data_IF_914907170464
#
_entry.id   IF_914907170464
#
_cell.length_a   1.000
_cell.length_b   1.000
_cell.length_c   1.000
_cell.angle_alpha   90.00
_cell.angle_beta   90.00
_cell.angle_gamma   90.00
#
_symmetry.space_group_name_H-M   'P 1'
#
loop_
_entity.id
_entity.type
_entity.pdbx_description
1 polymer ?
#
# COMPACT_ATOMS: atom_id res chain seq x y z
N UNK A 1 -40.63 -15.20 -49.40
CA UNK A 1 -41.75 -16.03 -48.61
C UNK A 1 -42.95 -14.92 -48.00
N UNK A 2 -43.77 -14.81 -48.10
CA UNK A 2 -44.84 -14.36 -47.26
C UNK A 2 -45.50 -15.11 -46.96
N UNK A 3 -46.03 -14.70 -45.74
CA UNK A 3 -47.16 -15.17 -44.61
C UNK A 3 -47.45 -14.40 -43.87
N UNK A 4 -49.22 -14.24 -43.53
CA UNK A 4 -49.87 -13.15 -42.81
C UNK A 4 -50.80 -13.74 -42.22
N UNK A 5 -51.73 -13.49 -41.49
CA UNK A 5 -52.53 -13.07 -40.57
C UNK A 5 -52.89 -14.30 -39.93
N UNK A 6 -54.11 -14.45 -38.58
CA UNK A 6 -55.19 -12.84 -37.83
C UNK A 6 -55.55 -13.93 -36.76
N UNK A 7 -55.66 -13.25 -35.74
CA UNK A 7 -57.07 -12.93 -35.06
C UNK A 7 -57.35 -14.06 -34.07
N UNK A 8 -58.03 -14.06 -33.14
CA UNK A 8 -59.42 -14.18 -32.17
C UNK A 8 -59.11 -13.40 -30.92
N UNK A 9 -59.29 -12.65 -30.26
CA UNK A 9 -60.34 -11.92 -29.73
C UNK A 9 -61.96 -13.47 -28.22
N UNK A 10 -61.83 -13.33 -27.52
CA UNK A 10 -63.15 -13.19 -26.53
C UNK A 10 -62.72 -14.33 -25.52
N UNK A 11 -63.10 -13.27 -23.81
CA UNK A 11 -64.05 -13.15 -23.54
C UNK A 11 -64.50 -12.79 -22.05
N UNK A 12 -65.26 -11.47 -22.15
CA UNK A 12 -65.41 -10.60 -21.03
C UNK A 12 -66.52 -11.48 -19.95
N UNK A 13 -66.74 -11.95 -18.86
CA UNK A 13 -67.79 -11.79 -17.91
C UNK A 13 -67.72 -11.79 -16.82
N UNK A 14 -68.16 -10.84 -16.00
CA UNK A 14 -68.10 -10.36 -14.66
C UNK A 14 -69.07 -11.01 -13.68
N UNK A 15 -68.27 -11.38 -12.43
CA UNK A 15 -69.55 -11.59 -11.04
C UNK A 15 -68.90 -10.60 -10.24
N UNK A 16 -69.54 -10.22 -9.33
CA UNK A 16 -69.48 -9.55 -8.08
C UNK A 16 -69.18 -9.82 -6.64
N UNK A 17 -68.42 -9.04 -6.08
CA UNK A 17 -68.02 -8.91 -4.68
C UNK A 17 -67.63 -10.21 -3.61
N UNK A 18 -66.12 -10.47 -3.07
CA UNK A 18 -65.63 -10.58 -1.82
C UNK A 18 -64.82 -9.63 -1.38
N UNK A 19 -64.92 -8.84 -0.52
CA UNK A 19 -64.69 -7.62 0.28
C UNK A 19 -63.55 -8.53 1.60
N UNK A 20 -62.50 -9.29 1.38
CA UNK A 20 -61.60 -9.69 2.63
C UNK A 20 -60.23 -9.45 2.59
N UNK A 21 -59.86 -9.17 4.10
CA UNK A 21 -58.26 -8.13 3.92
C UNK A 21 -56.99 -9.60 3.48
N UNK A 22 -56.69 -9.16 2.57
CA UNK A 22 -55.39 -10.02 2.39
C UNK A 22 -53.78 -8.52 2.22
N UNK A 23 -54.09 -7.65 3.17
CA UNK A 23 -52.77 -7.46 3.51
C UNK A 23 -51.80 -8.11 3.26
N UNK A 24 -50.81 -7.57 1.83
CA UNK A 24 -49.45 -8.53 1.63
C UNK A 24 -48.92 -8.19 3.01
N UNK A 25 -48.26 -9.44 3.19
CA UNK A 25 -47.43 -9.80 4.55
C UNK A 25 -46.46 -8.55 4.97
N UNK A 26 -46.80 -7.67 5.84
CA UNK A 26 -45.76 -6.82 6.27
C UNK A 26 -44.76 -7.50 7.31
N UNK A 27 -45.32 -8.63 7.44
CA UNK A 27 -45.10 -9.04 8.75
C UNK A 27 -44.11 -10.29 8.66
N UNK A 28 -42.86 -10.12 8.51
CA UNK A 28 -41.43 -10.73 9.02
C UNK A 28 -40.15 -10.10 8.56
N UNK A 29 -40.35 -8.69 8.41
CA UNK A 29 -38.69 -8.24 8.69
C UNK A 29 -38.26 -7.97 10.40
N UNK A 30 -37.70 -9.59 10.48
CA UNK A 30 -37.34 -9.77 11.93
C UNK A 30 -36.86 -8.79 12.32
N UNK A 31 -36.89 -7.72 13.14
CA UNK A 31 -36.72 -6.45 13.63
C UNK A 31 -35.13 -6.93 14.05
N UNK A 32 -34.43 -6.13 13.42
CA UNK A 32 -32.46 -6.58 13.20
C UNK A 32 -32.79 -6.09 14.72
N UNK A 33 -31.33 -6.64 15.66
CA UNK A 33 -31.41 -6.20 16.99
C UNK A 33 -30.43 -4.58 16.78
N UNK A 34 -30.23 -4.45 15.40
CA UNK A 34 -29.40 -3.41 15.17
C UNK A 34 -29.70 -2.60 14.75
N UNK A 35 -31.64 -2.20 14.93
CA UNK A 35 -32.49 -1.17 14.38
C UNK A 35 -33.90 -1.03 15.43
N UNK A 36 -33.11 -0.35 16.56
CA UNK A 36 -34.34 0.18 17.84
C UNK A 36 -35.16 0.84 17.35
N UNK A 37 -36.31 0.95 17.09
CA UNK A 37 -37.45 1.96 16.58
C UNK A 37 -37.54 3.20 17.23
N UNK A 38 -36.51 4.22 17.85
CA UNK A 38 -36.54 5.52 18.66
C UNK A 38 -35.35 6.46 17.66
N UNK A 39 -35.67 7.10 16.17
CA UNK A 39 -34.82 7.63 15.48
C UNK A 39 -34.83 9.19 15.62
N UNK A 40 -33.78 9.47 15.71
CA UNK A 40 -33.00 10.94 15.04
C UNK A 40 -32.66 10.08 13.84
N UNK A 41 -32.13 10.95 12.47
CA UNK A 41 -32.31 10.00 11.31
C UNK A 41 -30.57 10.07 10.84
N UNK A 42 -29.89 10.34 11.51
CA UNK A 42 -28.52 10.07 11.38
C UNK A 42 -27.84 8.47 12.05
N UNK A 43 -28.35 8.04 12.62
CA UNK A 43 -27.96 6.48 13.61
C UNK A 43 -29.32 5.32 13.11
N UNK A 44 -30.29 5.49 11.93
CA UNK A 44 -30.60 4.30 11.26
C UNK A 44 -29.79 3.82 10.80
N UNK A 45 -30.08 2.20 10.94
CA UNK A 45 -28.94 0.99 10.55
C UNK A 45 -29.05 1.15 9.28
N UNK A 46 -28.55 0.72 8.01
CA UNK A 46 -28.73 0.44 6.69
C UNK A 46 -29.14 2.29 6.06
N UNK A 47 -28.74 3.23 6.99
CA UNK A 47 -28.89 4.42 6.58
C UNK A 47 -27.79 5.26 5.90
N UNK A 48 -27.25 5.39 4.79
CA UNK A 48 -26.30 6.21 4.10
C UNK A 48 -26.23 7.45 5.32
N UNK A 49 -24.48 7.05 5.51
CA UNK A 49 -24.20 8.23 6.69
C UNK A 49 -23.53 9.29 6.19
N UNK A 50 -22.68 8.92 4.76
CA UNK A 50 -21.79 9.55 4.06
C UNK A 50 -21.42 8.76 2.96
N UNK A 51 -20.92 9.42 2.02
CA UNK A 51 -19.80 8.62 0.57
C UNK A 51 -18.35 9.16 0.92
N UNK A 52 -17.30 8.62 0.51
CA UNK A 52 -15.90 8.37 -0.25
C UNK A 52 -15.61 7.88 -1.45
N UNK A 53 -15.22 8.87 -2.52
CA UNK A 53 -15.24 8.03 -3.59
C UNK A 53 -16.17 7.21 -4.47
N UNK A 54 -17.65 8.07 -4.51
CA UNK A 54 -18.69 7.10 -5.02
C UNK A 54 -19.15 5.88 -3.68
N UNK A 55 -18.35 5.11 -2.87
CA UNK A 55 -18.41 4.44 -2.22
C UNK A 55 -19.67 4.77 -0.92
N UNK A 56 -21.18 4.30 -0.95
CA UNK A 56 -21.68 4.70 -0.01
C UNK A 56 -21.06 4.33 1.61
N UNK A 57 -21.63 5.24 2.67
CA UNK A 57 -20.86 4.44 4.34
C UNK A 57 -22.01 4.31 5.04
N UNK A 58 -22.52 3.45 5.58
CA UNK A 58 -23.84 2.91 6.45
C UNK A 58 -23.68 3.06 7.75
N UNK A 59 -24.49 3.39 8.35
CA UNK A 59 -25.30 3.10 9.76
C UNK A 59 -25.11 2.00 10.26
N UNK A 60 -24.39 1.29 11.31
CA UNK A 60 -24.62 0.21 11.98
C UNK A 60 -25.27 0.12 13.32
N UNK A 61 -25.97 1.39 12.87
CA UNK A 61 -27.05 1.56 13.95
C UNK A 61 -27.03 1.67 15.25
N UNK A 62 -27.79 0.65 16.31
CA UNK A 62 -27.52 0.22 17.32
C UNK A 62 -26.14 -0.67 17.95
N UNK A 63 -25.89 -1.24 16.56
CA UNK A 63 -24.78 -2.56 16.70
C UNK A 63 -23.53 -1.37 16.95
N UNK A 64 -23.13 -0.12 16.16
CA UNK A 64 -22.33 0.77 15.99
C UNK A 64 -20.97 0.30 17.18
N UNK A 65 -19.86 -0.26 17.26
CA UNK A 65 -18.82 -0.92 17.80
C UNK A 65 -19.42 -2.02 17.99
N UNK A 66 -19.85 -2.63 18.08
CA UNK A 66 -20.07 -4.23 18.39
C UNK A 66 -19.55 -5.13 16.84
N UNK A 67 -19.44 -5.91 17.09
CA UNK A 67 -19.18 -7.30 15.84
C UNK A 67 -20.32 -7.82 15.61
N UNK A 68 -21.72 -6.76 15.50
CA UNK A 68 -22.84 -7.66 15.10
C UNK A 68 -23.41 -6.38 13.97
N UNK A 69 -24.42 -6.80 13.09
CA UNK A 69 -24.55 -6.06 11.97
C UNK A 69 -23.85 -6.00 10.80
N UNK A 70 -24.67 -5.95 9.71
CA UNK A 70 -23.77 -5.88 8.35
C UNK A 70 -22.49 -5.00 7.85
N UNK A 71 -22.85 -3.87 8.70
CA UNK A 71 -22.04 -2.16 8.08
C UNK A 71 -20.72 -2.43 8.90
N UNK A 72 -20.11 -3.77 8.91
CA UNK A 72 -18.79 -3.50 9.66
C UNK A 72 -17.53 -2.01 8.88
N UNK A 73 -16.70 -2.14 10.03
CA UNK A 73 -15.58 -1.56 9.51
C UNK A 73 -14.47 -2.43 8.21
N UNK A 74 -14.34 -3.67 8.44
CA UNK A 74 -14.04 -4.59 7.75
C UNK A 74 -14.87 -4.65 6.10
N UNK A 75 -16.04 -4.60 6.43
CA UNK A 75 -16.62 -4.67 5.25
C UNK A 75 -16.34 -3.50 4.18
N UNK A 76 -16.62 -2.57 4.86
CA UNK A 76 -16.14 -0.73 3.84
C UNK A 76 -15.12 -1.07 3.24
N UNK A 77 -14.19 -1.40 3.68
CA UNK A 77 -12.32 -2.03 3.52
C UNK A 77 -12.46 -2.64 2.10
N UNK A 78 -13.46 -3.62 2.44
CA UNK A 78 -13.51 -4.61 1.28
C UNK A 78 -14.73 -4.73 0.02
N UNK A 79 -15.85 -3.93 0.25
CA UNK A 79 -16.65 -3.15 -0.64
C UNK A 79 -15.97 -2.13 -1.33
N UNK A 80 -14.97 -1.34 -0.53
CA UNK A 80 -14.17 0.06 -1.14
C UNK A 80 -13.50 -0.14 -2.41
N UNK A 81 -12.87 -1.43 -2.41
CA UNK A 81 -11.98 -1.96 -3.40
C UNK A 81 -12.44 -3.23 -4.24
N UNK A 82 -13.92 -3.55 -4.14
CA UNK A 82 -14.44 -4.54 -4.31
C UNK A 82 -14.25 -5.99 -4.40
N UNK A 83 -13.54 -5.94 -3.18
CA UNK A 83 -12.88 -7.40 -2.49
C UNK A 83 -13.94 -8.15 -1.97
N UNK A 84 -13.87 -9.51 -2.09
CA UNK A 84 -14.67 -10.51 -1.27
C UNK A 84 -14.00 -11.38 0.03
N UNK A 85 -12.60 -11.19 -0.22
CA UNK A 85 -11.58 -11.99 0.20
C UNK A 85 -10.99 -11.66 1.57
N UNK A 86 -11.58 -10.10 1.77
CA UNK A 86 -10.55 -9.40 2.83
C UNK A 86 -11.51 -9.53 4.21
N UNK A 87 -11.53 -10.79 4.77
CA UNK A 87 -12.62 -11.10 6.34
C UNK A 87 -11.85 -11.03 6.88
N UNK A 88 -11.82 -10.71 8.18
CA UNK A 88 -11.26 -10.96 9.50
C UNK A 88 -11.89 -9.77 10.86
N UNK A 89 -10.56 -9.27 11.69
CA UNK A 89 -10.86 -8.13 12.84
C UNK A 89 -9.64 -7.44 11.62
N UNK A 90 -10.46 -6.01 12.34
CA UNK A 90 -9.78 -4.71 11.87
C UNK A 90 -8.34 -4.68 12.87
N UNK A 91 -8.17 -5.31 14.03
CA UNK A 91 -6.62 -5.33 14.79
C UNK A 91 -5.73 -6.25 14.06
N UNK A 92 -6.50 -7.35 12.83
CA UNK A 92 -5.73 -7.95 12.47
C UNK A 92 -5.20 -7.66 11.05
N UNK A 93 -5.82 -6.70 10.57
CA UNK A 93 -5.57 -6.36 9.04
C UNK A 93 -4.37 -5.99 8.68
N UNK A 94 -3.58 -5.09 10.08
CA UNK A 94 -2.40 -4.68 9.54
C UNK A 94 -1.68 -6.04 9.55
N UNK A 95 -1.53 -6.91 11.00
CA UNK A 95 -0.35 -8.28 10.43
C UNK A 95 -0.79 -8.92 9.42
N UNK A 96 -1.80 -9.22 9.03
CA UNK A 96 -1.91 -9.74 7.85
C UNK A 96 -2.09 -9.24 6.66
N UNK A 97 -1.78 -7.98 6.54
CA UNK A 97 -1.51 -7.18 5.11
C UNK A 97 -1.19 -8.14 3.89
N UNK A 98 0.31 -8.85 4.30
CA UNK A 98 0.68 -9.19 3.14
C UNK A 98 0.04 -10.58 2.33
N UNK A 99 -0.83 -11.01 3.20
CA UNK A 99 -1.78 -12.65 2.38
C UNK A 99 -3.03 -11.50 1.99
N UNK A 100 -3.38 -9.86 1.48
CA UNK A 100 -3.97 -9.66 1.38
C UNK A 100 -3.53 -8.80 -0.14
N UNK A 101 -2.52 -9.04 -0.59
CA UNK A 101 -2.02 -7.74 -1.39
C UNK A 101 -1.24 -6.55 -0.90
N UNK A 102 -1.95 -6.24 0.57
CA UNK A 102 -1.31 -4.91 0.92
C UNK A 102 0.06 -4.84 1.70
N UNK A 103 0.57 -3.88 1.02
CA UNK A 103 2.03 -3.56 1.84
C UNK A 103 1.82 -2.60 3.45
N UNK A 104 1.72 -3.09 4.29
CA UNK A 104 1.86 -2.68 5.55
C UNK A 104 3.35 -1.75 5.70
N UNK A 105 2.41 -1.03 6.13
CA UNK A 105 3.69 0.52 6.65
C UNK A 105 3.27 0.95 8.51
N UNK A 106 4.54 0.60 9.56
CA UNK A 106 4.17 0.82 10.51
C UNK A 106 4.09 2.51 10.67
N UNK A 107 3.37 2.66 11.91
CA UNK A 107 3.37 3.79 12.19
C UNK A 107 4.62 4.03 13.02
N UNK A 108 5.02 5.76 12.93
CA UNK A 108 6.44 6.19 13.06
C UNK A 108 7.45 5.94 11.18
N UNK A 109 7.11 5.18 10.53
CA UNK A 109 7.45 5.12 9.27
C UNK A 109 8.02 6.52 8.30
N UNK A 110 9.01 6.68 7.54
CA UNK A 110 9.49 7.60 6.59
C UNK A 110 8.32 7.89 5.92
N UNK A 111 7.49 6.70 5.41
CA UNK A 111 6.84 6.89 4.31
C UNK A 111 5.54 7.50 5.57
N UNK A 112 4.86 8.38 4.50
CA UNK A 112 3.47 9.62 4.93
C UNK A 112 3.02 8.58 4.73
N UNK A 113 1.32 8.34 5.58
CA UNK A 113 0.06 7.84 4.59
C UNK A 113 -1.07 9.08 3.20
N UNK A 114 -0.90 8.36 2.68
CA UNK A 114 -1.69 8.71 1.48
C UNK A 114 -3.14 8.58 1.58
N UNK A 115 -4.14 9.60 0.60
CA UNK A 115 -5.45 8.84 0.31
C UNK A 115 -5.69 7.55 0.22
N UNK A 116 -6.45 6.99 0.49
CA UNK A 116 -6.73 5.33 0.05
C UNK A 116 -5.81 4.19 1.11
N UNK A 117 -4.98 4.88 1.69
CA UNK A 117 -4.22 3.89 2.20
C UNK A 117 -5.19 3.52 3.58
N UNK A 118 -5.11 2.29 3.78
CA UNK A 118 -6.17 1.64 5.06
C UNK A 118 -5.24 1.77 6.41
N UNK A 119 -5.50 2.33 7.85
CA UNK A 119 -5.56 2.82 8.85
C UNK A 119 -5.85 1.56 9.72
N UNK A 120 -4.80 0.74 10.55
CA UNK A 120 -4.86 -0.10 11.13
C UNK A 120 -4.55 0.23 12.76
N UNK A 121 -5.81 -0.36 13.43
CA UNK A 121 -5.87 0.37 14.78
C UNK A 121 -6.03 -1.06 15.43
N UNK A 122 -5.27 -0.81 16.69
CA UNK A 122 -5.64 -2.30 17.73
C UNK A 122 -5.54 -1.36 19.26
N UNK A 123 -6.53 -2.20 19.86
CA UNK A 123 -6.53 -2.13 21.25
C UNK A 123 -6.75 -3.58 22.21
N UNK A 124 -5.80 -3.47 23.11
CA UNK A 124 -5.87 -5.12 23.96
C UNK A 124 -7.47 -5.49 24.42
N UNK A 125 -8.00 -6.83 24.16
CA UNK A 125 -9.17 -7.51 24.19
C UNK A 125 -10.71 -7.05 23.35
N UNK A 126 -9.88 -6.40 22.20
CA UNK A 126 -10.72 -6.13 21.39
C UNK A 126 -10.59 -6.36 19.93
N UNK A 127 -11.79 -6.56 19.34
CA UNK A 127 -11.47 -6.59 17.78
C UNK A 127 -10.54 -5.81 16.42
N UNK A 128 -9.95 -4.80 17.18
CA UNK A 128 -9.73 -3.49 16.94
C UNK A 128 -10.52 -2.84 15.94
N UNK A 129 -9.73 -2.07 15.02
CA UNK A 129 -10.62 -1.52 13.74
C UNK A 129 -9.75 -1.33 12.71
N UNK A 130 -10.55 -0.45 11.49
CA UNK A 130 -9.87 -0.23 10.43
C UNK A 130 -10.69 1.51 9.93
N UNK A 131 -9.98 2.11 8.91
CA UNK A 131 -10.48 3.42 8.97
C UNK A 131 -9.75 3.67 7.22
N UNK A 132 -10.31 4.36 6.25
CA UNK A 132 -9.74 4.71 5.01
C UNK A 132 -8.50 6.42 5.16
N UNK A 133 -7.84 6.10 4.50
CA UNK A 133 -7.36 7.71 4.87
C UNK A 133 -8.04 8.19 3.52
N UNK A 134 -8.70 9.64 3.67
CA UNK A 134 -9.34 10.42 2.88
C UNK A 134 -8.00 11.45 2.32
N UNK A 135 -8.22 12.60 3.43
CA UNK A 135 -6.84 13.25 3.09
C UNK A 135 -5.77 13.35 4.13
N UNK A 136 -4.56 13.65 3.69
CA UNK A 136 -3.57 14.38 4.71
C UNK A 136 -3.10 15.39 4.83
N UNK A 137 -3.27 16.70 5.58
CA UNK A 137 -2.81 18.25 5.49
C UNK A 137 -2.18 18.67 6.17
N UNK A 138 -1.14 19.00 6.00
CA UNK A 138 0.13 19.88 7.21
C UNK A 138 -0.50 21.26 7.25
N UNK A 139 -0.91 21.32 8.62
CA UNK A 139 -1.15 22.12 9.75
C UNK A 139 0.12 22.89 10.22
N UNK A 140 1.00 22.78 10.56
CA UNK A 140 2.30 23.36 10.83
C UNK A 140 3.79 22.31 10.58
N UNK A 141 5.00 23.03 10.60
CA UNK A 141 5.82 22.63 10.44
C UNK A 141 6.39 20.81 10.80
N UNK A 142 5.12 20.13 11.97
CA UNK A 142 5.55 19.37 12.36
C UNK A 142 4.02 18.73 12.73
N UNK A 143 3.05 19.52 12.20
CA UNK A 143 1.62 18.41 12.96
C UNK A 143 0.95 18.63 11.53
N UNK A 144 0.14 17.36 11.13
CA UNK A 144 -1.46 17.08 10.04
C UNK A 144 -2.29 16.46 10.40
N UNK A 145 -3.21 17.25 9.94
CA UNK A 145 -4.79 16.55 9.93
C UNK A 145 -4.62 15.49 9.13
N UNK A 146 -5.43 14.27 9.50
CA UNK A 146 -5.53 13.00 8.91
C UNK A 146 -6.67 12.78 8.87
N UNK A 147 -7.52 13.14 7.71
CA UNK A 147 -9.25 12.75 7.77
C UNK A 147 -8.98 11.15 7.27
N UNK A 148 -10.27 10.61 7.93
CA UNK A 148 -10.42 9.40 7.99
C UNK A 148 -12.12 8.69 7.49
N UNK A 149 -11.98 7.85 6.60
CA UNK A 149 -13.43 7.83 6.47
C UNK A 149 -13.59 6.48 7.22
N UNK A 150 -14.62 5.67 7.73
CA UNK A 150 -14.94 4.92 8.63
C UNK A 150 -16.32 4.23 8.86
N UNK A 151 -16.76 3.01 8.91
CA UNK A 151 -17.53 2.27 9.41
C UNK A 151 -18.03 1.96 10.63
N UNK A 152 -19.28 1.27 11.39
CA UNK A 152 -18.90 0.76 12.79
C UNK A 152 -18.41 1.34 13.98
N UNK A 153 -17.99 2.94 13.78
CA UNK A 153 -17.28 3.96 14.68
C UNK A 153 -18.10 4.69 15.20
N UNK A 154 -17.65 5.63 13.90
CA UNK A 154 -18.14 7.35 14.22
C UNK A 154 -19.42 7.39 13.81
N UNK A 155 -20.44 8.38 14.27
CA UNK A 155 -21.81 8.65 13.71
C UNK A 155 -21.78 9.09 12.45
N UNK A 156 -21.13 9.57 11.77
CA UNK A 156 -20.98 10.51 10.71
C UNK A 156 -20.25 9.66 9.26
N UNK A 157 -19.59 8.83 9.53
CA UNK A 157 -18.38 8.01 8.56
C UNK A 157 -17.42 8.60 8.58
N UNK A 158 -17.14 9.51 9.54
CA UNK A 158 -15.89 10.32 9.18
C UNK A 158 -15.30 10.31 10.62
N UNK A 159 -13.92 11.04 10.19
CA UNK A 159 -13.49 11.31 11.48
C UNK A 159 -11.99 12.30 11.05
N UNK A 160 -11.69 12.91 12.44
CA UNK A 160 -10.13 13.80 12.02
C UNK A 160 -8.99 13.28 12.87
N UNK A 161 -8.03 13.44 12.67
CA UNK A 161 -6.92 12.71 13.73
C UNK A 161 -5.85 13.23 13.41
N UNK A 162 -5.07 13.29 14.53
CA UNK A 162 -3.77 14.25 14.51
C UNK A 162 -2.56 13.51 14.21
N UNK A 163 -1.51 14.18 13.48
CA UNK A 163 -0.38 13.08 12.79
C UNK A 163 0.84 14.03 13.23
N UNK A 164 2.20 13.66 13.73
CA UNK A 164 3.34 14.48 14.21
C UNK A 164 4.43 14.09 13.14
N UNK A 165 5.71 14.90 12.93
CA UNK A 165 6.77 14.43 12.37
C UNK A 165 7.35 13.94 13.47
N UNK A 166 8.37 13.06 13.56
CA UNK A 166 8.83 12.38 14.37
C UNK A 166 10.27 13.13 14.12
N UNK A 167 11.74 13.04 15.17
CA UNK A 167 13.11 13.48 15.01
C UNK A 167 14.08 12.66 13.75
N UNK A 168 13.35 11.47 13.59
CA UNK A 168 14.05 10.44 12.32
C UNK A 168 13.40 10.92 11.43
N UNK A 169 12.87 11.60 10.94
CA UNK A 169 12.04 12.34 9.37
C UNK A 169 10.72 11.28 9.23
N UNK A 170 10.18 10.29 10.53
CA UNK A 170 9.17 9.80 10.23
C UNK A 170 7.79 10.17 10.79
N UNK A 171 6.99 9.84 10.38
CA UNK A 171 5.62 10.18 11.14
C UNK A 171 4.81 9.01 12.00
N UNK A 172 4.33 9.75 12.55
CA UNK A 172 3.42 8.94 13.96
C UNK A 172 1.78 9.34 13.59
N UNK A 173 0.82 8.74 13.41
CA UNK A 173 -0.33 9.29 13.32
C UNK A 173 -0.89 8.98 15.80
N UNK A 174 -1.64 10.06 16.21
CA UNK A 174 -1.85 9.38 17.42
C UNK A 174 -2.44 8.44 18.14
N UNK A 175 -2.76 8.25 18.70
CA UNK A 175 -3.61 7.09 19.32
C UNK A 175 -4.81 7.97 19.91
N UNK A 176 -6.28 7.36 19.35
CA UNK A 176 -7.50 7.84 19.60
C UNK A 176 -8.07 6.57 20.71
N UNK A 177 -8.93 7.56 21.13
CA UNK A 177 -9.81 6.59 22.36
C UNK A 177 -9.16 5.28 22.93
N UNK A 178 -8.42 5.23 23.33
CA UNK A 178 -7.46 4.34 23.60
C UNK A 178 -6.97 2.79 22.44
N UNK A 179 -7.33 3.29 21.14
CA UNK A 179 -6.98 2.60 20.36
C UNK A 179 -5.39 3.29 19.95
N UNK A 180 -4.35 2.19 19.44
CA UNK A 180 -2.98 2.57 19.27
C UNK A 180 -3.46 2.36 17.66
N UNK A 181 -2.85 3.29 16.99
CA UNK A 181 -2.41 2.74 15.32
C UNK A 181 -1.45 2.21 15.10
N UNK A 182 -1.49 1.13 14.95
CA UNK A 182 -0.48 0.20 14.30
C UNK A 182 0.41 0.77 13.08
N UNK A 183 -0.50 1.54 12.34
CA UNK A 183 0.22 1.84 11.04
C UNK A 183 -0.39 1.89 9.62
N UNK A 184 -0.65 2.05 8.80
CA UNK A 184 -1.28 2.52 7.53
C UNK A 184 -0.61 1.04 6.33
N UNK A 185 -2.03 0.77 5.37
CA UNK A 185 -1.69 -0.17 4.57
C UNK A 185 -1.94 0.40 3.16
N UNK A 186 -0.59 -0.14 2.26
CA UNK A 186 -1.16 0.34 0.94
C UNK A 186 -1.45 -0.61 -0.08
N UNK A 187 -2.70 -0.06 -0.63
CA UNK A 187 -2.81 -1.02 -1.66
C UNK A 187 -2.27 -1.11 -3.30
N UNK A 188 -1.50 -2.61 -3.70
CA UNK A 188 -1.08 -2.39 -4.78
C UNK A 188 -1.99 -3.51 -5.65
N UNK A 189 -2.97 -2.52 -6.57
CA UNK A 189 -4.40 -3.48 -7.38
C UNK A 189 -3.53 -4.64 -8.32
N UNK A 190 -4.09 -6.03 -8.19
CA UNK A 190 -3.62 -7.21 -9.01
C UNK A 190 -3.94 -6.60 -10.21
N UNK A 191 -2.77 -7.07 -11.37
CA UNK A 191 -1.65 -7.95 -11.48
C UNK A 191 -0.26 -7.37 -10.19
N UNK A 192 -0.65 -5.89 -10.02
CA UNK A 192 0.80 -5.68 -9.38
C UNK A 192 1.03 -6.38 -8.17
N UNK A 193 2.19 -6.38 -8.13
CA UNK A 193 3.13 -7.35 -6.77
C UNK A 193 3.85 -6.26 -5.98
N UNK A 194 3.07 -5.73 -4.59
CA UNK A 194 3.88 -4.64 -4.07
C UNK A 194 5.33 -4.58 -3.21
N UNK A 195 5.83 -3.38 -3.55
CA UNK A 195 6.98 -3.59 -3.93
C UNK A 195 7.59 -3.71 -2.23
N UNK A 196 8.81 -4.41 -2.42
CA UNK A 196 8.99 -5.51 -1.16
C UNK A 196 9.06 -6.40 -0.96
N UNK A 197 7.42 -7.16 -1.38
CA UNK A 197 7.30 -8.38 -1.46
C UNK A 197 8.32 -9.29 -1.87
N UNK A 198 8.78 -10.33 -0.50
CA UNK A 198 9.77 -11.62 -0.98
C UNK A 198 8.97 -12.54 -1.69
N UNK A 199 9.47 -13.55 -2.30
CA UNK A 199 9.53 -14.74 -3.12
C UNK A 199 8.74 -15.64 -2.13
N UNK A 200 7.47 -16.22 -2.42
CA UNK A 200 6.68 -16.82 -1.42
C UNK A 200 5.39 -16.25 -0.62
N UNK A 201 5.24 -14.49 -1.57
CA UNK A 201 4.02 -13.67 -0.67
C UNK A 201 4.38 -13.58 0.99
N UNK A 202 5.93 -13.31 1.18
CA UNK A 202 6.29 -12.79 2.50
C UNK A 202 6.96 -11.54 2.84
N UNK A 203 6.78 -10.70 3.45
CA UNK A 203 6.94 -9.79 3.87
C UNK A 203 7.54 -9.73 5.24
N UNK A 204 9.38 -9.34 4.92
CA UNK A 204 10.16 -9.70 5.50
C UNK A 204 10.15 -8.17 6.50
N UNK A 205 9.94 -8.07 7.08
CA UNK A 205 9.61 -6.64 7.86
C UNK A 205 10.61 -5.60 7.29
N UNK A 206 12.19 -4.95 8.15
CA UNK A 206 12.56 -4.42 7.95
C UNK A 206 13.46 -3.80 6.54
N UNK A 207 13.65 -5.57 5.70
CA UNK A 207 13.85 -4.72 4.26
C UNK A 207 13.29 -4.82 3.02
N UNK A 208 11.82 -5.03 3.31
CA UNK A 208 10.58 -5.05 2.44
C UNK A 208 9.86 -3.12 2.63
N UNK A 209 10.52 -3.04 3.96
CA UNK A 209 9.85 -1.75 3.93
C UNK A 209 11.31 -0.48 3.15
N UNK A 210 12.59 -1.04 3.44
CA UNK A 210 13.71 -0.52 2.56
C UNK A 210 13.28 -0.32 0.86
N UNK A 211 12.62 -1.33 0.34
CA UNK A 211 12.04 -1.47 -0.89
C UNK A 211 10.97 -0.46 -0.89
N UNK A 212 9.77 -0.41 -0.55
CA UNK A 212 9.02 0.11 -0.55
C UNK A 212 9.02 1.57 -0.08
N UNK A 213 10.06 2.01 0.78
CA UNK A 213 10.30 3.48 0.83
C UNK A 213 10.94 3.97 -0.57
N UNK A 214 12.25 3.33 -0.92
CA UNK A 214 12.67 3.68 -2.08
C UNK A 214 12.06 3.66 -3.41
N UNK A 215 10.81 2.31 -3.73
CA UNK A 215 10.29 2.69 -4.71
C UNK A 215 9.44 4.48 -4.45
N UNK A 216 8.82 4.37 -3.30
CA UNK A 216 7.88 5.81 -3.16
C UNK A 216 8.80 6.81 -3.48
N UNK A 217 9.95 6.85 -2.97
CA UNK A 217 10.51 8.14 -2.99
C UNK A 217 11.06 8.56 -4.35
N UNK A 218 11.29 7.34 -5.40
CA UNK A 218 11.93 7.66 -6.61
C UNK A 218 10.40 8.38 -8.05
N UNK A 219 9.40 8.02 -7.05
CA UNK A 219 8.01 8.64 -7.79
C UNK A 219 7.47 7.08 -8.47
N UNK A 220 7.71 5.92 -7.84
CA UNK A 220 6.84 5.03 -7.96
C UNK A 220 6.48 4.54 -9.54
N UNK A 221 5.59 3.93 -9.49
CA UNK A 221 5.54 2.97 -11.10
C UNK A 221 5.09 3.92 -12.11
N UNK A 222 5.22 5.35 -12.07
CA UNK A 222 5.17 6.49 -13.11
C UNK A 222 6.31 6.56 -13.64
N UNK A 223 7.94 6.20 -12.46
CA UNK A 223 8.85 6.27 -12.48
C UNK A 223 9.41 4.58 -13.03
N UNK A 224 9.26 3.94 -12.34
CA UNK A 224 9.94 2.78 -12.92
C UNK A 224 9.17 1.52 -13.55
N UNK A 225 7.86 1.68 -13.47
CA UNK A 225 6.75 0.69 -14.05
C UNK A 225 6.43 -0.15 -13.39
N UNK A 226 6.06 -1.48 -14.05
CA UNK A 226 5.94 -2.07 -13.28
C UNK A 226 6.75 -3.47 -12.99
N UNK A 227 6.57 -4.30 -11.61
CA UNK A 227 7.52 -5.15 -11.48
C UNK A 227 7.88 -6.58 -12.72
N UNK A 228 9.38 -6.58 -12.90
CA UNK A 228 9.34 -7.72 -13.62
C UNK A 228 8.51 -8.60 -13.70
N UNK A 229 7.85 -9.34 -14.87
CA UNK A 229 6.94 -10.78 -14.96
C UNK A 229 7.42 -11.69 -16.34
N UNK A 230 8.05 -10.52 -17.00
CA UNK A 230 8.83 -11.47 -18.03
C UNK A 230 9.14 -12.89 -17.99
N UNK A 231 9.40 -13.83 -19.15
CA UNK A 231 9.51 -15.38 -18.77
C UNK A 231 11.16 -15.38 -18.38
N UNK A 232 10.67 -16.26 -17.39
CA UNK A 232 12.25 -16.30 -16.20
C UNK A 232 12.46 -15.29 -15.31
N UNK A 233 11.67 -14.47 -15.07
CA UNK A 233 12.12 -13.31 -14.16
C UNK A 233 10.95 -13.43 -12.77
N UNK A 234 11.30 -12.66 -11.40
CA UNK A 234 10.31 -13.03 -10.76
C UNK A 234 9.39 -11.26 -10.53
N UNK A 235 8.65 -10.97 -10.38
CA UNK A 235 8.29 -9.89 -9.46
C UNK A 235 8.64 -9.45 -8.45
N UNK A 236 8.60 -10.49 -7.41
CA UNK A 236 9.52 -10.46 -6.10
C UNK A 236 10.55 -10.12 -5.68
N UNK A 237 10.96 -9.61 -4.46
CA UNK A 237 12.16 -9.44 -4.12
C UNK A 237 12.73 -10.61 -3.74
N UNK A 238 13.81 -11.14 -4.82
CA UNK A 238 14.71 -12.23 -4.51
C UNK A 238 16.27 -12.18 -4.30
N UNK A 239 16.83 -13.27 -3.99
CA UNK A 239 18.11 -13.31 -3.90
C UNK A 239 19.02 -13.83 -5.38
N UNK A 240 19.76 -12.21 -5.48
CA UNK A 240 20.06 -12.55 -6.99
C UNK A 240 22.14 -13.04 -6.49
N UNK A 241 22.58 -14.46 -6.76
CA UNK A 241 23.32 -15.02 -6.38
C UNK A 241 24.73 -15.21 -7.39
N UNK A 242 25.83 -15.31 -7.43
CA UNK A 242 26.42 -15.37 -8.24
C UNK A 242 27.85 -15.60 -7.62
N UNK A 243 28.61 -16.86 -7.96
CA UNK A 243 29.40 -17.68 -7.11
C UNK A 243 29.59 -17.89 -5.45
N UNK A 244 28.14 -17.97 -4.88
CA UNK A 244 28.32 -17.72 -3.89
C UNK A 244 27.95 -16.26 -3.07
N UNK A 245 28.39 -14.89 -3.62
CA UNK A 245 27.88 -13.79 -3.68
C UNK A 245 26.25 -12.88 -3.78
N UNK A 246 25.47 -12.72 -3.23
CA UNK A 246 24.14 -12.75 -3.44
C UNK A 246 24.42 -11.58 -2.52
N UNK A 247 23.03 -10.50 -3.54
CA UNK A 247 22.26 -9.12 -3.40
C UNK A 247 20.57 -9.63 -3.60
N UNK A 248 19.83 -8.93 -2.43
CA UNK A 248 18.23 -9.11 -2.46
C UNK A 248 18.17 -8.02 -3.44
N UNK A 249 17.55 -7.98 -4.76
CA UNK A 249 17.12 -6.71 -5.70
C UNK A 249 15.56 -7.41 -5.70
N UNK A 250 14.43 -6.55 -6.64
CA UNK A 250 13.46 -6.29 -6.96
C UNK A 250 13.48 -5.25 -8.44
N UNK A 251 13.17 -5.94 -9.43
CA UNK A 251 13.24 -5.93 -11.14
C UNK A 251 12.33 -4.97 -11.62
N UNK A 252 12.27 -4.10 -12.32
CA UNK A 252 10.97 -3.39 -12.73
C UNK A 252 11.39 -3.06 -13.86
N UNK A 253 10.36 -2.93 -15.07
CA UNK A 253 10.19 -2.42 -16.21
C UNK A 253 9.14 -1.77 -16.95
N UNK A 254 9.09 -1.22 -18.03
CA UNK A 254 8.12 -0.17 -18.45
C UNK A 254 7.94 1.25 -17.95
N UNK A 255 8.71 1.28 -17.29
CA UNK A 255 9.07 2.96 -16.46
C UNK A 255 9.80 3.81 -17.11
N UNK A 256 9.17 5.35 -16.86
CA UNK A 256 10.20 6.16 -17.89
C UNK A 256 11.43 5.98 -17.47
N UNK A 257 12.43 5.01 -17.27
CA UNK A 257 13.91 4.89 -16.55
C UNK A 257 14.15 3.50 -17.30
N UNK A 258 13.21 3.22 -17.99
CA UNK A 258 13.12 1.99 -18.43
C UNK A 258 13.31 0.33 -17.32
N UNK A 259 14.40 -0.60 -18.08
CA UNK A 259 14.80 -1.84 -17.09
C UNK A 259 15.59 -0.87 -15.89
N UNK A 260 14.73 -1.64 -14.83
CA UNK A 260 15.87 -0.76 -13.51
C UNK A 260 15.58 -1.84 -12.64
N UNK A 261 17.03 -1.66 -11.47
CA UNK A 261 16.59 -2.71 -10.14
C UNK A 261 16.41 -1.98 -8.81
N UNK A 262 15.99 -2.25 -8.05
CA UNK A 262 16.06 -1.62 -6.79
C UNK A 262 16.80 -2.53 -5.90
N UNK A 263 17.92 -2.43 -5.30
CA UNK A 263 18.59 -3.24 -4.74
C UNK A 263 18.89 -2.92 -2.99
N UNK A 264 18.79 -3.89 -2.37
CA UNK A 264 19.36 -3.81 -1.12
C UNK A 264 20.73 -4.00 -1.01
N UNK A 265 20.99 -2.85 0.26
CA UNK A 265 22.43 -2.62 0.73
C UNK A 265 22.00 -3.06 2.51
N UNK A 266 22.15 -4.48 2.43
CA UNK A 266 21.78 -5.14 3.48
C UNK A 266 22.45 -4.64 4.88
N UNK A 267 23.76 -4.20 4.45
CA UNK A 267 24.58 -3.09 5.43
C UNK A 267 24.35 -1.75 6.70
N UNK A 268 23.42 -1.52 5.22
CA UNK A 268 23.11 0.41 5.61
C UNK A 268 21.37 -0.26 5.74
N UNK A 269 20.93 -0.97 5.73
CA UNK A 269 19.25 -1.41 6.08
C UNK A 269 18.82 -0.63 5.12
N UNK A 270 19.26 0.08 3.77
CA UNK A 270 18.77 0.72 2.18
C UNK A 270 18.64 -0.39 0.93
N UNK A 271 17.62 0.54 0.34
CA UNK A 271 17.62 0.19 -1.22
C UNK A 271 18.05 1.52 -2.08
N UNK A 272 18.47 0.85 -2.75
CA UNK A 272 19.11 2.10 -3.58
C UNK A 272 18.83 1.66 -5.48
N UNK A 273 18.11 2.61 -6.22
CA UNK A 273 17.83 2.64 -7.51
C UNK A 273 19.54 1.75 -8.25
N UNK A 274 19.17 1.31 -9.09
CA UNK A 274 20.16 0.78 -10.10
C UNK A 274 19.58 1.03 -11.41
N UNK A 275 19.64 2.25 -12.34
CA UNK A 275 19.18 2.69 -13.83
C UNK A 275 19.72 1.60 -15.12
N UNK A 276 19.26 1.50 -16.19
CA UNK A 276 18.85 0.83 -17.16
C UNK A 276 20.59 0.39 -17.58
N UNK A 277 21.28 1.90 -17.78
CA UNK A 277 22.65 1.62 -18.04
C UNK A 277 23.61 0.76 -16.95
N UNK A 278 23.31 0.91 -15.69
CA UNK A 278 24.08 0.67 -14.23
C UNK A 278 23.62 -0.77 -14.44
N UNK A 279 22.29 -1.30 -14.76
CA UNK A 279 21.67 -2.12 -14.50
C UNK A 279 22.21 -3.47 -15.35
N UNK A 280 22.34 -3.06 -16.50
CA UNK A 280 22.31 -3.96 -17.76
C UNK A 280 24.33 -4.23 -17.66
N UNK A 281 24.92 -3.29 -16.87
CA UNK A 281 26.40 -3.62 -16.51
C UNK A 281 26.59 -4.63 -15.49
N UNK A 282 25.47 -4.42 -14.24
CA UNK A 282 25.59 -5.19 -13.22
C UNK A 282 25.38 -6.47 -13.40
N UNK A 283 24.05 -6.86 -14.36
CA UNK A 283 23.62 -8.06 -14.60
C UNK A 283 24.79 -8.71 -15.12
N UNK A 284 25.15 -7.94 -16.33
CA UNK A 284 26.47 -9.21 -17.46
C UNK A 284 27.78 -9.29 -16.91
N UNK A 285 27.74 -8.26 -15.63
CA UNK A 285 29.42 -8.68 -15.11
C UNK A 285 29.40 -8.98 -14.04
N UNK A 286 28.70 -9.75 -13.27
CA UNK A 286 28.35 -10.79 -12.32
C UNK A 286 28.62 -9.51 -10.98
N UNK A 287 27.53 -8.97 -11.30
CA UNK A 287 27.71 -7.99 -10.31
C UNK A 287 27.84 -7.98 -8.75
N UNK A 288 27.16 -9.46 -8.16
CA UNK A 288 27.76 -9.17 -6.96
C UNK A 288 28.60 -9.22 -6.05
N UNK A 289 29.28 -10.29 -7.20
CA UNK A 289 31.23 -10.61 -7.22
C UNK A 289 31.85 -8.99 -7.14
N UNK A 290 31.54 -8.77 -8.51
CA UNK A 290 32.43 -7.16 -9.32
C UNK A 290 32.18 -6.43 -8.19
N UNK A 291 30.91 -5.99 -7.87
CA UNK A 291 30.52 -4.74 -7.47
C UNK A 291 29.93 -4.73 -6.01
N UNK A 292 29.04 -5.81 -5.66
CA UNK A 292 28.53 -6.01 -4.23
C UNK A 292 27.43 -4.88 -4.32
N UNK A 293 26.86 -4.57 -3.27
CA UNK A 293 25.65 -3.30 -3.31
C UNK A 293 25.86 -2.69 -3.37
N UNK A 294 24.95 -1.70 -4.09
CA UNK A 294 24.81 -0.35 -4.24
C UNK A 294 25.12 0.64 -3.04
N UNK A 295 25.61 1.41 -2.84
CA UNK A 295 26.07 2.73 -1.15
C UNK A 295 25.59 3.87 -1.41
N UNK A 296 24.94 3.89 -2.61
CA UNK A 296 23.98 5.69 -2.74
C UNK A 296 23.02 5.33 -3.83
N UNK A 297 22.59 6.33 -4.51
CA UNK A 297 21.81 6.71 -5.77
C UNK A 297 23.15 7.12 -6.82
N UNK A 298 21.80 6.73 -7.78
CA UNK A 298 22.90 7.54 -9.44
C UNK A 298 22.80 9.08 -9.02
N UNK A 299 24.05 9.32 -9.47
CA UNK A 299 24.21 11.17 -8.88
C UNK A 299 24.68 11.39 -10.10
N UNK A 300 24.31 12.80 -10.76
CA UNK A 300 25.16 13.68 -11.87
C UNK A 300 27.25 14.06 -10.90
N UNK A 301 27.55 14.62 -12.29
CA UNK A 301 28.99 15.17 -11.77
C UNK A 301 28.57 16.49 -9.98
N UNK A 302 29.14 16.06 -9.71
CA UNK A 302 29.12 17.41 -8.27
C UNK A 302 30.46 18.01 -7.75
N UNK A 303 30.68 19.42 -8.93
CA UNK A 303 31.86 20.34 -8.87
C UNK A 303 32.30 20.33 -7.48
N UNK A 304 33.83 19.81 -7.28
CA UNK A 304 34.41 19.88 -5.90
C UNK A 304 33.57 19.12 -4.45
N UNK A 305 32.82 18.13 -4.86
CA UNK A 305 32.77 16.89 -4.33
C UNK A 305 33.71 16.42 -3.36
N UNK A 306 33.88 16.62 -2.14
CA UNK A 306 34.59 15.40 -1.08
C UNK A 306 34.04 13.89 -0.84
N UNK A 307 32.72 13.86 -1.64
CA UNK A 307 32.47 12.32 -1.80
C UNK A 307 33.23 11.24 -1.72
N UNK A 308 33.48 10.54 -1.05
CA UNK A 308 33.95 9.54 -0.74
C UNK A 308 34.00 8.34 -2.27
N UNK A 309 32.93 9.16 -3.25
CA UNK A 309 33.23 8.16 -4.84
C UNK A 309 33.07 9.87 -5.56
N UNK A 310 33.80 10.29 -6.24
CA UNK A 310 33.77 11.72 -6.78
C UNK A 310 33.40 11.23 -8.46
N UNK A 311 32.33 12.09 -8.63
CA UNK A 311 31.77 11.68 -10.42
C UNK A 311 32.58 12.63 -11.22
N UNK A 312 33.48 12.11 -11.98
CA UNK A 312 34.07 13.07 -13.07
C UNK A 312 33.19 14.12 -13.81
N UNK A 313 33.72 15.26 -13.75
CA UNK A 313 33.00 16.10 -14.84
C UNK A 313 32.91 15.61 -16.21
N UNK A 314 33.55 14.62 -16.34
CA UNK A 314 33.46 14.23 -18.02
C UNK A 314 32.44 13.28 -17.51
N UNK A 315 31.88 12.68 -16.56
CA UNK A 315 30.53 12.02 -17.01
C UNK A 315 29.26 12.27 -16.62
N UNK A 316 28.30 11.49 -17.37
CA UNK A 316 26.98 12.53 -17.32
C UNK A 316 26.01 11.92 -16.18
N UNK A 317 26.65 10.66 -15.05
CA UNK A 317 26.14 10.38 -14.02
C UNK A 317 27.22 9.22 -13.95
N UNK A 318 26.92 9.03 -12.36
CA UNK A 318 28.14 7.96 -11.32
C UNK A 318 27.30 6.97 -10.50
N UNK A 319 27.33 5.81 -10.38
CA UNK A 319 27.15 5.19 -9.66
C UNK A 319 27.67 4.11 -8.60
N UNK A 320 27.44 4.25 -7.28
CA UNK A 320 28.64 3.61 -6.25
C UNK A 320 27.85 2.32 -5.82
N UNK A 321 28.93 1.43 -5.64
CA UNK A 321 29.05 0.25 -5.02
C UNK A 321 30.19 -0.05 -4.16
N UNK A 322 29.53 -0.80 -3.07
CA UNK A 322 30.27 -1.74 -2.08
C UNK A 322 32.06 -2.03 -2.50
N UNK A 323 32.20 -2.51 -3.44
CA UNK A 323 33.93 -2.52 -4.25
C UNK A 323 33.84 -1.61 -5.62
N UNK A 324 33.47 -0.80 -5.88
CA UNK A 324 33.82 -0.06 -6.85
C UNK A 324 32.55 0.97 -7.72
N UNK A 325 32.81 1.77 -8.57
CA UNK A 325 31.78 2.55 -9.17
C UNK A 325 31.40 2.54 -10.51
N UNK A 326 30.45 2.70 -10.89
CA UNK A 326 29.93 2.53 -12.44
C UNK A 326 30.50 4.22 -12.68
N UNK A 327 30.17 4.18 -13.87
CA UNK A 327 30.39 5.83 -14.60
C UNK A 327 29.88 5.48 -15.70
N UNK A 328 28.71 6.09 -16.03
CA UNK A 328 27.85 6.76 -17.80
C UNK A 328 28.33 8.08 -18.00
N UNK A 329 28.93 8.05 -19.41
CA UNK A 329 29.17 8.94 -20.33
C UNK A 329 27.98 9.20 -21.66
N UNK A 330 27.08 8.72 -21.42
CA UNK A 330 25.82 8.66 -22.98
C UNK A 330 25.89 7.50 -23.50
N UNK A 331 27.29 6.80 -24.01
CA UNK A 331 27.05 5.85 -24.54
C UNK A 331 27.61 4.24 -23.99
N UNK A 332 28.78 4.79 -23.42
CA UNK A 332 28.98 3.36 -22.47
C UNK A 332 29.47 3.22 -20.91
N UNK A 333 29.12 2.46 -20.16
CA UNK A 333 29.71 2.05 -18.55
C UNK A 333 30.70 2.10 -18.67
N UNK A 334 31.32 2.58 -17.66
CA UNK A 334 33.16 2.58 -17.25
C UNK A 334 33.08 2.13 -16.16
N UNK A 335 33.43 1.15 -15.74
CA UNK A 335 33.84 0.59 -14.66
C UNK A 335 35.34 0.80 -13.87
N UNK A 336 35.23 1.54 -12.68
CA UNK A 336 36.44 1.69 -12.08
C UNK A 336 36.73 1.02 -10.57
N UNK A 337 37.58 0.68 -10.72
CA UNK A 337 38.06 -0.59 -9.17
C UNK A 337 38.40 0.39 -8.39
N UNK A 338 37.51 0.31 -7.25
CA UNK A 338 37.91 0.92 -5.90
C UNK A 338 39.33 0.54 -5.76
N UNK A 339 40.45 2.24 -5.60
CA UNK A 339 41.52 1.71 -5.22
C UNK A 339 42.36 0.87 -4.10
N UNK A 340 40.86 0.71 -3.02
CA UNK A 340 40.76 -0.38 -2.30
C UNK A 340 39.61 -0.34 -1.41
N UNK A 341 39.30 -1.35 -0.40
CA UNK A 341 37.76 -1.77 -0.32
C UNK A 341 37.25 -0.91 1.15
N UNK A 342 36.50 0.16 1.08
CA UNK A 342 36.31 0.86 2.14
C UNK A 342 36.80 -0.04 3.69
N UNK A 343 37.31 0.75 4.82
CA UNK A 343 36.91 -0.21 6.11
C UNK A 343 35.49 -0.24 6.69
N UNK A 344 35.19 -1.44 7.43
CA UNK A 344 33.72 -1.54 7.59
C UNK A 344 33.26 -0.35 8.43
N UNK A 345 32.28 0.06 7.86
CA UNK A 345 31.64 1.29 8.69
C UNK A 345 31.13 0.90 10.44
N UNK A 346 31.42 1.23 11.26
CA UNK A 346 31.10 1.14 12.59
C UNK A 346 30.20 1.09 12.94
N UNK A 347 29.90 -0.46 13.42
CA UNK A 347 28.05 -0.76 13.67
C UNK A 347 27.11 0.21 13.77
N UNK A 348 26.15 1.00 13.22
CA UNK A 348 25.58 1.74 13.80
C UNK A 348 24.61 0.93 14.48
N UNK A 349 25.00 1.70 16.31
CA UNK A 349 23.90 1.25 17.31
C UNK A 349 22.23 1.33 17.12
N UNK A 350 21.96 0.88 16.11
CA UNK A 350 20.49 1.33 16.09
C UNK A 350 19.89 0.14 16.49
N UNK A 351 19.93 0.42 18.04
CA UNK A 351 18.79 -0.78 18.47
C UNK A 351 17.76 0.71 18.62
N UNK A 352 16.48 -0.45 17.51
CA UNK A 352 15.33 -0.05 17.67
C UNK A 352 14.47 -0.67 19.23
N UNK A 353 14.56 0.15 19.87
CA UNK A 353 13.55 -0.33 21.21
C UNK A 353 11.97 -0.03 20.56
#
# INVERSE_FOLDING_TARGET
MKRTIAFLIGLMFLAFLAFNANVPALASHLQDPCDPINFTTSNVYGHKINEFNGVTIYSNGACRGTGSGDYQCVEFVDRYFARQDWMGNGGAYFGGAPSKGLAPIPNGSTLMPKPEDILGFEKSGTVGHVAMVATVTQIDTTTYEVRVIEQNYSSTGEAVLTMVNLSNGGYSILSRDGFTVQGWLRYFPPPTIAPGMYEGASWNSFFSYAFLETYERIGGKNILGSTDTRVGETPYVHDWCVQGSCVALQDFWGGTLGDSALILNKTLGKTYLVRTAFWEFYLTNEGPIALGEPIGEEHAPIPNSSTLYPCPETMLSCQAFRKGTLFWNGNSVIPMSNPDPLPPSPPSNLQIK
#
